data_IF_288845757227
#
_entry.id   IF_288845757227
#
_cell.length_a   1.000
_cell.length_b   1.000
_cell.length_c   1.000
_cell.angle_alpha   90.00
_cell.angle_beta   90.00
_cell.angle_gamma   90.00
#
_symmetry.space_group_name_H-M   'P 1'
#
loop_
_entity.id
_entity.type
_entity.pdbx_description
1 polymer ?
2 polymer ?
3 non-polymer ?
4 water ?
#
# COMPACT_ATOMS: atom_id res chain seq x y z
N UNK A 1 17.57 -8.63 13.99
CA UNK A 1 18.41 -9.62 14.73
C UNK A 1 19.24 -8.92 15.81
N UNK A 2 19.04 -8.00 16.01
CA UNK A 2 19.75 -7.21 17.02
C UNK A 2 18.88 -6.94 18.26
N UNK A 3 19.44 -6.24 19.24
CA UNK A 3 18.71 -5.92 20.45
C UNK A 3 18.48 -4.42 20.59
N UNK A 4 17.22 -4.03 20.57
CA UNK A 4 16.82 -2.64 20.67
C UNK A 4 17.50 -1.91 21.82
N UNK A 5 17.39 -2.49 23.02
CA UNK A 5 17.95 -1.90 24.22
C UNK A 5 19.43 -1.58 24.12
N UNK A 6 20.17 -2.40 23.37
CA UNK A 6 21.59 -2.18 23.21
C UNK A 6 21.85 -1.12 22.14
N UNK A 7 21.07 -1.16 21.07
CA UNK A 7 21.22 -0.22 19.99
C UNK A 7 20.78 1.19 20.37
N UNK A 8 19.56 1.33 20.85
CA UNK A 8 19.05 2.65 21.22
C UNK A 8 20.02 3.33 22.18
N UNK A 9 20.71 2.53 22.98
CA UNK A 9 21.66 3.01 23.97
C UNK A 9 22.79 3.87 23.38
N UNK A 10 23.41 3.36 22.32
CA UNK A 10 24.51 4.06 21.66
C UNK A 10 24.07 5.22 20.81
N UNK A 11 22.80 5.22 20.42
CA UNK A 11 22.26 6.29 19.59
C UNK A 11 21.48 7.33 20.36
N UNK A 12 21.11 6.98 21.59
CA UNK A 12 20.34 7.88 22.44
C UNK A 12 21.14 8.30 23.67
N UNK A 13 21.66 7.31 24.40
CA UNK A 13 22.42 7.60 25.59
C UNK A 13 21.55 8.46 26.51
N UNK A 14 21.99 9.69 26.75
CA UNK A 14 21.24 10.61 27.59
C UNK A 14 20.21 11.37 26.75
N UNK A 15 20.70 12.29 25.92
CA UNK A 15 19.88 13.12 25.05
C UNK A 15 18.38 12.96 25.25
N UNK A 16 17.80 13.66 26.23
CA UNK A 16 16.36 13.53 26.45
C UNK A 16 15.66 14.26 25.30
N UNK A 17 14.42 13.88 25.00
CA UNK A 17 13.71 14.51 23.89
C UNK A 17 12.27 14.85 24.15
N UNK A 18 11.73 15.71 23.29
CA UNK A 18 10.34 16.16 23.36
C UNK A 18 9.40 15.25 22.60
N UNK A 19 8.50 14.60 23.34
CA UNK A 19 7.54 13.67 22.77
C UNK A 19 6.45 14.34 21.94
N UNK A 20 6.35 15.66 22.05
CA UNK A 20 5.34 16.39 21.30
C UNK A 20 5.55 16.30 19.79
N UNK A 21 6.74 16.71 19.31
CA UNK A 21 7.02 16.67 17.88
C UNK A 21 8.47 16.65 17.39
N UNK A 22 8.67 15.91 16.29
CA UNK A 22 9.96 15.78 15.60
C UNK A 22 9.62 15.21 14.22
N UNK A 23 10.09 15.87 13.17
CA UNK A 23 9.81 15.47 11.79
C UNK A 23 11.05 15.37 10.92
N UNK A 24 11.45 14.16 10.57
CA UNK A 24 12.61 13.97 9.72
C UNK A 24 12.53 14.71 8.40
N UNK A 25 11.31 15.08 7.99
CA UNK A 25 11.14 15.81 6.74
C UNK A 25 11.85 17.15 6.81
N UNK A 26 12.15 17.60 8.01
CA UNK A 26 12.84 18.87 8.23
C UNK A 26 14.27 18.63 8.72
N UNK A 27 14.74 17.40 8.63
CA UNK A 27 16.10 17.09 9.06
C UNK A 27 16.83 16.19 8.11
N UNK A 28 16.60 16.39 6.80
CA UNK A 28 17.25 15.60 5.76
C UNK A 28 17.17 14.11 5.97
N UNK A 29 16.01 13.61 6.37
CA UNK A 29 15.85 12.18 6.59
C UNK A 29 14.80 11.50 5.72
N UNK A 30 14.09 12.24 4.90
CA UNK A 30 13.08 11.63 4.05
C UNK A 30 13.30 11.91 2.56
N UNK A 31 13.40 10.87 1.76
CA UNK A 31 13.62 11.05 0.34
C UNK A 31 12.25 11.22 -0.32
N UNK A 32 12.22 11.65 -1.60
CA UNK A 32 10.95 11.85 -2.31
C UNK A 32 10.02 10.66 -2.28
N UNK A 33 8.71 10.92 -2.29
CA UNK A 33 7.73 9.83 -2.29
C UNK A 33 7.57 9.30 -3.70
N UNK A 34 7.38 8.00 -3.79
CA UNK A 34 7.24 7.32 -5.07
C UNK A 34 5.83 6.75 -5.19
N UNK A 35 5.60 5.97 -6.24
CA UNK A 35 4.29 5.38 -6.48
C UNK A 35 4.41 3.93 -6.98
N UNK A 36 3.80 3.00 -6.27
CA UNK A 36 3.88 1.59 -6.65
C UNK A 36 2.93 1.26 -7.80
N UNK A 37 1.91 2.09 -7.97
CA UNK A 37 0.91 1.92 -9.01
C UNK A 37 0.17 0.59 -8.91
N UNK A 38 -0.12 0.00 -10.07
CA UNK A 38 -0.83 -1.26 -10.13
C UNK A 38 0.13 -2.43 -9.88
N UNK A 39 0.33 -2.74 -8.61
CA UNK A 39 1.23 -3.82 -8.21
C UNK A 39 1.34 -3.74 -6.70
N UNK A 40 1.20 -4.87 -6.02
CA UNK A 40 1.28 -4.87 -4.56
C UNK A 40 2.69 -4.97 -4.03
N UNK A 41 3.44 -3.88 -4.14
CA UNK A 41 4.82 -3.89 -3.68
C UNK A 41 5.09 -2.86 -2.61
N UNK A 42 4.10 -2.59 -1.77
CA UNK A 42 4.29 -1.64 -0.69
C UNK A 42 5.44 -2.12 0.20
N UNK A 43 5.48 -3.41 0.44
CA UNK A 43 6.52 -3.98 1.27
C UNK A 43 7.93 -3.58 0.82
N UNK A 44 8.11 -3.37 -0.48
CA UNK A 44 9.40 -3.00 -1.01
C UNK A 44 9.65 -1.50 -0.89
N UNK A 45 8.63 -0.72 -1.24
CA UNK A 45 8.75 0.72 -1.18
C UNK A 45 9.02 1.14 0.24
N UNK A 46 8.37 0.47 1.18
CA UNK A 46 8.54 0.78 2.59
C UNK A 46 9.98 0.56 3.02
N UNK A 47 10.48 -0.65 2.73
CA UNK A 47 11.83 -1.08 3.06
C UNK A 47 12.86 -0.14 2.49
N UNK A 48 12.92 -0.10 1.17
CA UNK A 48 13.87 0.74 0.46
C UNK A 48 13.80 2.19 0.89
N UNK A 49 12.61 2.69 1.19
CA UNK A 49 12.48 4.06 1.63
C UNK A 49 13.25 4.24 2.92
N UNK A 50 13.20 3.22 3.77
CA UNK A 50 13.90 3.27 5.04
C UNK A 50 15.41 3.32 4.88
N UNK A 51 15.93 2.62 3.88
CA UNK A 51 17.37 2.64 3.70
C UNK A 51 17.85 3.92 3.04
N UNK A 52 17.04 4.47 2.12
CA UNK A 52 17.45 5.72 1.49
C UNK A 52 17.51 6.75 2.62
N UNK A 53 16.54 6.68 3.53
CA UNK A 53 16.49 7.59 4.66
C UNK A 53 17.73 7.46 5.54
N UNK A 54 18.21 6.24 5.73
CA UNK A 54 19.39 6.01 6.55
C UNK A 54 20.64 6.59 5.93
N UNK A 55 20.72 6.57 4.60
CA UNK A 55 21.88 7.12 3.92
C UNK A 55 21.91 8.64 4.04
N UNK A 56 20.74 9.26 3.93
CA UNK A 56 20.66 10.71 4.03
C UNK A 56 20.97 11.18 5.44
N UNK A 57 20.68 10.35 6.42
CA UNK A 57 20.92 10.71 7.80
C UNK A 57 22.32 10.40 8.30
N UNK A 58 22.85 9.23 7.95
CA UNK A 58 24.17 8.83 8.41
C UNK A 58 25.33 9.12 7.46
N UNK A 59 25.12 8.97 6.15
CA UNK A 59 26.17 9.20 5.17
C UNK A 59 26.07 10.57 4.51
N UNK A 60 24.94 11.25 4.69
CA UNK A 60 24.72 12.56 4.10
C UNK A 60 24.70 12.42 2.58
N UNK A 61 24.38 11.81 1.98
CA UNK A 61 24.20 11.24 0.68
C UNK A 61 22.71 11.16 0.37
N UNK A 62 22.33 11.36 -0.80
CA UNK A 62 20.95 11.31 -1.23
C UNK A 62 20.87 10.35 -2.40
N UNK A 63 20.50 9.10 -2.15
CA UNK A 63 20.36 8.15 -3.25
C UNK A 63 18.94 7.61 -3.22
N UNK A 64 18.49 7.11 -4.36
CA UNK A 64 17.17 6.52 -4.49
C UNK A 64 17.45 5.13 -5.05
N UNK A 65 17.09 4.10 -4.29
CA UNK A 65 17.34 2.73 -4.70
C UNK A 65 16.23 2.12 -5.56
N UNK A 66 16.50 0.96 -6.12
CA UNK A 66 15.55 0.30 -7.01
C UNK A 66 14.66 -0.75 -6.36
N UNK A 67 13.38 -0.45 -6.22
CA UNK A 67 12.50 -1.43 -5.64
C UNK A 67 12.16 -2.48 -6.67
N UNK A 68 12.50 -2.21 -7.93
CA UNK A 68 12.25 -3.19 -8.98
C UNK A 68 13.16 -4.39 -8.71
N UNK A 69 14.45 -4.12 -8.56
CA UNK A 69 15.43 -5.16 -8.28
C UNK A 69 14.92 -6.01 -7.11
N UNK A 70 14.48 -5.35 -6.05
CA UNK A 70 13.97 -6.01 -4.87
C UNK A 70 12.73 -6.86 -5.21
N UNK A 71 11.86 -6.33 -6.05
CA UNK A 71 10.65 -7.06 -6.45
C UNK A 71 11.00 -8.28 -7.30
N UNK A 72 11.91 -8.11 -8.26
CA UNK A 72 12.32 -9.20 -9.13
C UNK A 72 13.14 -10.24 -8.39
N UNK A 73 14.18 -9.77 -7.70
CA UNK A 73 15.12 -10.66 -7.02
C UNK A 73 14.90 -11.13 -5.58
N UNK A 74 13.82 -10.75 -4.93
CA UNK A 74 13.62 -11.21 -3.55
C UNK A 74 12.80 -12.51 -3.55
N UNK A 75 13.50 -13.64 -3.61
CA UNK A 75 12.84 -14.94 -3.64
C UNK A 75 12.22 -15.34 -2.30
N UNK A 76 12.28 -14.44 -1.34
CA UNK A 76 11.69 -14.71 -0.02
C UNK A 76 10.26 -14.18 -0.12
N UNK A 77 10.10 -13.08 -0.86
CA UNK A 77 8.80 -12.46 -1.06
C UNK A 77 8.16 -12.91 -2.36
N UNK A 78 7.04 -12.30 -2.70
CA UNK A 78 6.32 -12.67 -3.92
C UNK A 78 6.08 -11.51 -4.85
N UNK A 79 7.14 -10.75 -5.14
CA UNK A 79 7.01 -9.61 -6.03
C UNK A 79 5.71 -8.84 -5.90
N UNK A 80 5.02 -8.62 -7.02
CA UNK A 80 3.76 -7.87 -7.01
C UNK A 80 2.57 -8.52 -6.33
N UNK A 81 2.78 -9.68 -5.70
CA UNK A 81 1.71 -10.37 -5.00
C UNK A 81 1.90 -10.39 -3.49
N UNK A 82 2.48 -9.34 -2.95
CA UNK A 82 2.70 -9.28 -1.51
C UNK A 82 4.08 -9.66 -1.02
N UNK A 83 4.32 -9.37 0.26
CA UNK A 83 5.58 -9.68 0.88
C UNK A 83 5.65 -9.14 2.30
N UNK A 84 6.73 -9.45 2.99
CA UNK A 84 6.93 -8.99 4.35
C UNK A 84 8.14 -8.06 4.38
N UNK A 85 8.12 -7.10 5.29
CA UNK A 85 9.22 -6.14 5.37
C UNK A 85 10.54 -6.81 5.74
N UNK A 86 10.53 -7.59 6.81
CA UNK A 86 11.74 -8.26 7.26
C UNK A 86 12.32 -9.23 6.23
N UNK A 87 11.49 -9.73 5.31
CA UNK A 87 12.00 -10.60 4.27
C UNK A 87 12.75 -9.73 3.29
N UNK A 88 12.20 -8.53 3.09
CA UNK A 88 12.80 -7.58 2.18
C UNK A 88 14.22 -7.31 2.65
N UNK A 89 14.36 -6.82 3.88
CA UNK A 89 15.69 -6.53 4.43
C UNK A 89 16.60 -7.75 4.37
N UNK A 90 16.04 -8.91 4.71
CA UNK A 90 16.76 -10.18 4.69
C UNK A 90 17.48 -10.31 3.37
N UNK A 91 16.70 -10.37 2.29
CA UNK A 91 17.25 -10.51 0.96
C UNK A 91 18.21 -9.40 0.58
N UNK A 92 18.02 -8.19 1.10
CA UNK A 92 18.94 -7.10 0.76
C UNK A 92 20.32 -7.54 1.22
N UNK A 93 20.36 -8.13 2.41
CA UNK A 93 21.61 -8.61 2.96
C UNK A 93 22.20 -9.69 2.08
N UNK A 94 21.40 -10.69 1.69
CA UNK A 94 21.92 -11.74 0.83
C UNK A 94 22.36 -11.18 -0.52
N UNK A 95 21.46 -10.47 -1.20
CA UNK A 95 21.78 -9.87 -2.50
C UNK A 95 23.02 -9.01 -2.38
N UNK A 96 23.29 -8.49 -1.19
CA UNK A 96 24.45 -7.64 -1.03
C UNK A 96 24.19 -6.28 -1.64
N UNK A 97 23.15 -5.60 -1.17
CA UNK A 97 22.83 -4.29 -1.69
C UNK A 97 21.92 -4.28 -2.89
N UNK A 98 21.25 -3.15 -3.07
CA UNK A 98 20.34 -2.95 -4.19
C UNK A 98 20.90 -1.82 -5.07
N UNK A 99 20.59 -1.88 -6.35
CA UNK A 99 21.04 -0.88 -7.31
C UNK A 99 20.22 0.40 -7.24
N UNK A 100 20.79 1.52 -7.71
CA UNK A 100 20.08 2.80 -7.72
C UNK A 100 18.95 2.61 -8.73
N UNK A 101 17.78 3.18 -8.46
CA UNK A 101 16.65 3.02 -9.37
C UNK A 101 16.88 3.76 -10.68
N UNK A 102 18.07 4.34 -10.81
CA UNK A 102 18.41 5.04 -12.04
C UNK A 102 18.93 4.06 -13.07
N UNK A 103 19.44 2.93 -12.61
CA UNK A 103 19.98 1.89 -13.48
C UNK A 103 19.04 0.70 -13.56
N UNK A 104 18.14 0.61 -12.59
CA UNK A 104 17.17 -0.48 -12.52
C UNK A 104 15.80 0.15 -12.25
N UNK A 105 15.20 0.76 -13.28
CA UNK A 105 13.90 1.45 -13.28
C UNK A 105 12.74 0.59 -12.85
N UNK A 106 11.74 1.24 -12.26
CA UNK A 106 10.55 0.54 -11.79
C UNK A 106 9.59 0.35 -12.96
N UNK A 107 8.92 -0.79 -13.03
CA UNK A 107 7.99 -1.07 -14.11
C UNK A 107 6.75 -1.80 -13.59
N UNK A 108 6.62 -1.81 -12.27
CA UNK A 108 5.50 -2.48 -11.59
C UNK A 108 5.21 -3.90 -12.10
N UNK A 109 3.95 -4.16 -12.42
CA UNK A 109 3.51 -5.47 -12.89
C UNK A 109 4.10 -6.00 -14.21
N UNK A 110 4.68 -5.13 -15.02
CA UNK A 110 5.26 -5.54 -16.31
C UNK A 110 6.23 -6.68 -16.11
N UNK A 111 6.14 -7.72 -16.96
CA UNK A 111 7.01 -8.90 -16.89
C UNK A 111 8.45 -8.41 -16.86
N UNK A 112 9.26 -8.98 -15.97
CA UNK A 112 10.64 -8.53 -15.87
C UNK A 112 11.49 -9.53 -15.11
N UNK A 113 12.49 -10.08 -15.77
CA UNK A 113 13.39 -11.04 -15.15
C UNK A 113 14.42 -10.32 -14.28
N UNK A 114 14.78 -10.94 -13.15
CA UNK A 114 15.73 -10.33 -12.23
C UNK A 114 17.18 -10.36 -12.73
N UNK A 115 17.90 -9.27 -12.49
CA UNK A 115 19.30 -9.17 -12.89
C UNK A 115 20.08 -8.26 -11.95
N UNK A 116 20.93 -8.86 -11.13
CA UNK A 116 21.73 -8.14 -10.16
C UNK A 116 22.87 -7.30 -10.74
N UNK A 117 23.74 -7.89 -11.54
CA UNK A 117 24.84 -7.11 -12.10
C UNK A 117 24.31 -6.16 -13.18
N UNK A 118 23.52 -5.20 -12.74
CA UNK A 118 22.93 -4.21 -13.63
C UNK A 118 23.24 -2.79 -13.21
N UNK A 119 24.32 -2.62 -12.45
CA UNK A 119 24.76 -1.29 -12.02
C UNK A 119 26.16 -1.39 -11.47
N UNK A 120 26.88 -0.28 -11.57
CA UNK A 120 28.26 -0.20 -11.12
C UNK A 120 28.44 -0.51 -9.64
N UNK A 121 27.66 0.11 -8.76
CA UNK A 121 27.78 -0.16 -7.33
C UNK A 121 26.41 -0.25 -6.65
N UNK A 122 26.29 -1.16 -5.70
CA UNK A 122 25.04 -1.36 -4.98
C UNK A 122 25.06 -0.76 -3.57
N UNK A 123 23.88 -0.50 -3.03
CA UNK A 123 23.75 0.06 -1.68
C UNK A 123 23.01 -0.95 -0.82
N UNK A 124 23.60 -1.33 0.30
CA UNK A 124 22.93 -2.30 1.15
C UNK A 124 22.96 -1.94 2.61
N UNK A 125 22.61 -2.90 3.46
CA UNK A 125 22.58 -2.66 4.90
C UNK A 125 23.43 -3.69 5.67
N UNK A 126 23.75 -3.37 6.91
CA UNK A 126 24.53 -4.29 7.73
C UNK A 126 23.60 -5.26 8.42
N UNK A 127 22.40 -4.81 8.73
CA UNK A 127 21.45 -5.68 9.39
C UNK A 127 20.26 -4.78 9.71
N UNK A 128 19.26 -5.31 10.38
CA UNK A 128 18.10 -4.50 10.73
C UNK A 128 17.61 -4.95 12.08
N UNK A 129 16.94 -4.05 12.78
CA UNK A 129 16.39 -4.39 14.07
C UNK A 129 14.90 -4.08 14.12
N UNK A 130 14.21 -4.82 14.99
CA UNK A 130 12.78 -4.69 15.20
C UNK A 130 12.50 -3.72 16.36
N UNK A 131 11.49 -2.88 16.22
CA UNK A 131 11.13 -1.91 17.24
C UNK A 131 9.89 -2.32 18.05
N UNK A 132 10.01 -2.29 19.38
CA UNK A 132 8.95 -2.63 20.33
C UNK A 132 7.75 -1.71 20.16
N UNK A 133 6.55 -2.27 20.14
CA UNK A 133 5.34 -1.45 19.95
C UNK A 133 5.10 -0.35 20.97
N UNK A 134 6.08 -0.06 21.81
CA UNK A 134 5.97 1.00 22.81
C UNK A 134 7.20 1.90 22.77
N UNK A 135 7.92 1.86 21.66
CA UNK A 135 9.15 2.63 21.50
C UNK A 135 9.24 3.42 20.18
N UNK A 136 8.17 3.41 19.40
CA UNK A 136 8.16 4.12 18.12
C UNK A 136 8.70 5.55 18.22
N UNK A 137 8.17 6.38 19.12
CA UNK A 137 8.65 7.74 19.22
C UNK A 137 10.15 7.76 19.51
N UNK A 138 10.58 6.99 20.50
CA UNK A 138 11.99 6.95 20.85
C UNK A 138 12.76 6.54 19.62
N UNK A 139 12.34 5.43 19.02
CA UNK A 139 12.98 4.89 17.82
C UNK A 139 13.13 5.95 16.74
N UNK A 140 12.01 6.55 16.36
CA UNK A 140 12.01 7.61 15.36
C UNK A 140 13.01 8.72 15.67
N UNK A 141 13.00 9.18 16.91
CA UNK A 141 13.87 10.27 17.33
C UNK A 141 15.36 10.06 17.22
N UNK A 142 15.86 8.89 17.63
CA UNK A 142 17.30 8.65 17.56
C UNK A 142 17.79 7.69 16.51
N UNK A 143 16.91 6.80 16.04
CA UNK A 143 17.28 5.85 15.00
C UNK A 143 16.86 6.30 13.59
N UNK A 144 15.65 6.85 13.45
CA UNK A 144 15.22 7.30 12.13
C UNK A 144 13.93 6.68 11.63
N UNK A 145 13.48 7.06 10.41
CA UNK A 145 12.24 6.52 9.86
C UNK A 145 12.12 5.01 10.03
N UNK A 146 10.91 4.55 10.33
CA UNK A 146 10.63 3.14 10.55
C UNK A 146 9.69 2.55 9.50
N UNK A 147 10.02 1.36 9.00
CA UNK A 147 9.18 0.65 8.04
C UNK A 147 8.13 -0.08 8.86
N UNK A 148 6.86 0.26 8.67
CA UNK A 148 5.78 -0.35 9.44
C UNK A 148 4.63 -0.91 8.62
N UNK A 149 3.86 -1.78 9.26
CA UNK A 149 2.67 -2.35 8.64
C UNK A 149 1.53 -1.62 9.34
N UNK A 150 0.36 -1.70 8.75
CA UNK A 150 -0.81 -1.03 9.29
C UNK A 150 -2.04 -1.59 8.59
N UNK A 151 -3.19 -1.56 9.25
CA UNK A 151 -4.43 -2.07 8.63
C UNK A 151 -5.18 -0.91 7.96
N UNK A 152 -5.29 -0.96 6.63
CA UNK A 152 -5.97 0.11 5.93
C UNK A 152 -7.37 -0.23 5.47
N UNK A 153 -8.21 0.80 5.47
CA UNK A 153 -9.61 0.69 5.09
C UNK A 153 -9.91 1.65 3.95
N UNK A 154 -11.17 1.72 3.55
CA UNK A 154 -11.56 2.63 2.49
C UNK A 154 -11.41 4.06 2.95
N UNK A 155 -11.84 4.31 4.19
CA UNK A 155 -11.77 5.64 4.79
C UNK A 155 -10.34 6.18 4.75
N UNK A 156 -9.40 5.25 4.65
CA UNK A 156 -7.98 5.58 4.60
C UNK A 156 -7.59 5.96 3.17
N UNK A 157 -7.92 5.10 2.21
CA UNK A 157 -7.60 5.37 0.82
C UNK A 157 -8.27 6.63 0.31
N UNK A 158 -9.16 7.20 1.12
CA UNK A 158 -9.87 8.42 0.74
C UNK A 158 -9.40 9.65 1.50
N UNK A 159 -8.41 9.46 2.37
CA UNK A 159 -7.84 10.54 3.16
C UNK A 159 -7.42 11.69 2.24
N UNK A 160 -7.64 12.91 2.71
CA UNK A 160 -7.31 14.12 1.94
C UNK A 160 -6.34 15.03 2.70
N UNK A 161 -6.61 15.23 3.99
CA UNK A 161 -5.75 16.10 4.79
C UNK A 161 -6.13 16.04 6.25
N UNK A 162 -5.30 16.66 7.09
CA UNK A 162 -5.56 16.69 8.52
C UNK A 162 -5.12 15.43 9.24
N UNK A 163 -5.33 15.38 10.55
CA UNK A 163 -4.94 14.21 11.33
C UNK A 163 -6.05 13.18 11.38
N UNK A 164 -5.96 12.23 10.45
CA UNK A 164 -6.90 11.13 10.28
C UNK A 164 -7.12 10.22 11.49
N UNK A 165 -8.38 9.80 11.68
CA UNK A 165 -8.77 8.91 12.77
C UNK A 165 -10.02 8.12 12.34
N UNK A 166 -10.22 8.03 11.03
CA UNK A 166 -11.35 7.28 10.50
C UNK A 166 -11.24 5.80 10.81
N UNK A 167 -12.16 5.02 10.24
CA UNK A 167 -12.18 3.57 10.46
C UNK A 167 -10.92 2.88 9.95
N UNK A 168 -10.44 1.90 10.70
CA UNK A 168 -9.24 1.15 10.30
C UNK A 168 -9.60 -0.03 9.42
N UNK A 169 -8.59 -0.80 9.02
CA UNK A 169 -8.84 -1.96 8.19
C UNK A 169 -9.15 -3.15 9.06
N UNK A 170 -9.44 -4.29 8.43
CA UNK A 170 -9.77 -5.49 9.17
C UNK A 170 -8.54 -6.14 9.79
N UNK A 171 -7.47 -6.26 9.01
CA UNK A 171 -6.22 -6.83 9.49
C UNK A 171 -5.04 -6.10 8.83
N UNK A 172 -3.83 -6.30 9.35
CA UNK A 172 -2.66 -5.65 8.78
C UNK A 172 -2.63 -6.05 7.30
N UNK A 173 -2.49 -5.09 6.41
CA UNK A 173 -2.50 -5.41 5.00
C UNK A 173 -1.59 -4.51 4.12
N UNK A 174 -1.23 -3.34 4.64
CA UNK A 174 -0.40 -2.42 3.87
C UNK A 174 0.90 -2.05 4.58
N UNK A 175 1.95 -1.81 3.78
CA UNK A 175 3.26 -1.44 4.32
C UNK A 175 3.58 0.01 4.06
N UNK A 176 3.95 0.75 5.11
CA UNK A 176 4.29 2.15 4.95
C UNK A 176 5.53 2.54 5.75
N UNK A 177 5.79 3.84 5.82
CA UNK A 177 6.95 4.40 6.53
C UNK A 177 6.52 5.41 7.58
N UNK A 178 7.17 5.37 8.73
CA UNK A 178 6.85 6.31 9.80
C UNK A 178 7.97 7.35 9.80
N UNK A 179 7.68 8.57 9.34
CA UNK A 179 8.72 9.59 9.30
C UNK A 179 8.66 10.66 10.37
N UNK A 180 7.92 10.40 11.44
CA UNK A 180 7.86 11.38 12.51
C UNK A 180 6.53 11.51 13.21
N UNK A 181 6.47 12.44 14.16
CA UNK A 181 5.24 12.69 14.90
C UNK A 181 5.05 14.20 15.13
N UNK A 182 3.81 14.65 15.06
CA UNK A 182 3.51 16.06 15.26
C UNK A 182 2.46 16.30 16.33
N UNK A 183 2.09 17.56 16.53
CA UNK A 183 1.10 17.92 17.54
C UNK A 183 0.43 19.26 17.20
N UNK A 184 -0.90 19.26 17.11
CA UNK A 184 -1.68 20.45 16.77
C UNK A 184 -2.70 20.87 17.84
N UNK A 185 -2.73 22.16 18.16
CA UNK A 185 -3.68 22.69 19.14
C UNK A 185 -4.99 22.92 18.39
N UNK A 186 -6.12 22.46 18.94
CA UNK A 186 -7.40 22.63 18.26
C UNK A 186 -8.52 22.94 19.24
N UNK A 187 -8.97 24.18 19.25
CA UNK A 187 -10.04 24.62 20.16
C UNK A 187 -11.33 23.82 20.01
N UNK A 188 -11.68 23.10 21.08
CA UNK A 188 -12.91 22.31 21.11
C UNK A 188 -14.06 23.30 20.96
N UNK A 189 -14.86 23.17 19.90
CA UNK A 189 -15.99 24.08 19.67
C UNK A 189 -17.05 24.13 20.79
N UNK A 190 -17.01 23.18 21.72
CA UNK A 190 -18.00 23.17 22.80
C UNK A 190 -17.47 23.76 24.12
N UNK A 191 -16.29 23.35 24.56
CA UNK A 191 -15.68 23.88 25.77
C UNK A 191 -14.93 25.17 25.46
N UNK A 192 -14.68 25.40 24.17
CA UNK A 192 -13.99 26.59 23.71
C UNK A 192 -12.57 26.77 24.23
N UNK A 193 -11.96 25.64 24.60
CA UNK A 193 -10.58 25.62 25.08
C UNK A 193 -9.79 24.75 24.12
N UNK A 194 -8.60 25.21 23.73
CA UNK A 194 -7.78 24.44 22.81
C UNK A 194 -7.26 23.14 23.40
N UNK A 195 -7.36 22.06 22.64
CA UNK A 195 -6.89 20.77 23.12
C UNK A 195 -5.71 20.33 22.25
N UNK A 196 -4.81 19.55 22.84
CA UNK A 196 -3.65 19.07 22.13
C UNK A 196 -3.95 17.74 21.44
N UNK A 197 -3.73 17.72 20.12
CA UNK A 197 -3.95 16.51 19.33
C UNK A 197 -2.63 16.04 18.77
N UNK A 198 -2.15 14.91 19.27
CA UNK A 198 -0.88 14.36 18.81
C UNK A 198 -1.13 13.44 17.62
N UNK A 199 -0.09 13.22 16.82
CA UNK A 199 -0.24 12.36 15.66
C UNK A 199 1.10 11.87 15.09
N UNK A 200 1.05 10.81 14.29
CA UNK A 200 2.25 10.28 13.64
C UNK A 200 2.27 10.72 12.17
N UNK A 201 3.46 10.88 11.62
CA UNK A 201 3.58 11.26 10.21
C UNK A 201 4.06 10.04 9.41
N UNK A 202 3.22 9.65 8.45
CA UNK A 202 3.48 8.49 7.61
C UNK A 202 3.70 8.82 6.13
N UNK A 203 4.69 8.15 5.54
CA UNK A 203 5.02 8.32 4.13
C UNK A 203 4.45 7.13 3.40
N UNK A 204 3.56 7.37 2.44
CA UNK A 204 2.97 6.28 1.70
C UNK A 204 3.71 6.11 0.38
N UNK A 205 3.23 5.20 -0.45
CA UNK A 205 3.87 4.93 -1.72
C UNK A 205 2.88 4.94 -2.87
N UNK A 206 1.83 5.76 -2.71
CA UNK A 206 0.79 5.89 -3.72
C UNK A 206 0.88 7.19 -4.51
N UNK A 207 2.09 7.76 -4.61
CA UNK A 207 2.22 8.99 -5.34
C UNK A 207 2.02 10.23 -4.50
N UNK A 208 2.22 11.39 -5.12
CA UNK A 208 2.08 12.68 -4.45
C UNK A 208 0.70 13.28 -4.49
N UNK A 209 -0.18 12.73 -5.32
CA UNK A 209 -1.53 13.26 -5.39
C UNK A 209 -2.35 12.83 -4.18
N UNK A 210 -2.04 11.65 -3.66
CA UNK A 210 -2.75 11.09 -2.51
C UNK A 210 -2.40 11.78 -1.19
N UNK A 211 -3.40 11.92 -0.32
CA UNK A 211 -3.19 12.56 0.98
C UNK A 211 -2.48 13.89 0.85
N UNK A 212 -1.83 14.32 1.93
CA UNK A 212 -1.09 15.57 1.90
C UNK A 212 0.22 15.33 1.16
N UNK A 213 0.20 15.51 -0.16
CA UNK A 213 1.37 15.32 -1.00
C UNK A 213 2.03 13.97 -0.78
N UNK A 214 1.24 12.94 -0.62
CA UNK A 214 1.79 11.61 -0.43
C UNK A 214 1.86 11.14 1.00
N UNK A 215 1.70 12.05 1.95
CA UNK A 215 1.76 11.69 3.36
C UNK A 215 0.39 11.69 4.01
N UNK A 216 0.33 11.21 5.25
CA UNK A 216 -0.90 11.19 6.01
C UNK A 216 -0.56 11.26 7.49
N UNK A 217 -1.44 11.89 8.26
CA UNK A 217 -1.26 12.04 9.70
C UNK A 217 -2.21 11.11 10.43
N UNK A 218 -1.72 10.44 11.47
CA UNK A 218 -2.54 9.51 12.22
C UNK A 218 -2.60 9.90 13.68
N UNK A 219 -3.80 9.88 14.23
CA UNK A 219 -4.03 10.22 15.63
C UNK A 219 -3.27 9.35 16.64
N UNK A 220 -2.71 9.97 17.68
CA UNK A 220 -1.98 9.24 18.72
C UNK A 220 -1.84 10.09 19.98
N UNK A 221 -1.35 9.50 21.06
CA UNK A 221 -1.18 10.26 22.29
C UNK A 221 0.24 10.80 22.44
N UNK A 222 0.46 11.59 23.48
CA UNK A 222 1.76 12.18 23.73
C UNK A 222 2.88 11.16 23.83
N UNK A 223 2.59 9.98 24.37
CA UNK A 223 3.63 8.95 24.51
C UNK A 223 3.75 8.13 23.24
N UNK A 224 2.76 8.28 22.35
CA UNK A 224 2.75 7.57 21.10
C UNK A 224 2.46 6.08 21.27
N UNK A 225 1.88 5.69 22.40
CA UNK A 225 1.56 4.29 22.62
C UNK A 225 0.29 3.88 21.90
N UNK A 226 -0.51 4.89 21.55
CA UNK A 226 -1.77 4.68 20.83
C UNK A 226 -1.44 4.51 19.36
N UNK A 227 -1.50 3.27 18.90
CA UNK A 227 -1.17 2.98 17.52
C UNK A 227 -2.40 2.64 16.71
N UNK A 228 -3.09 3.66 16.20
CA UNK A 228 -4.28 3.45 15.39
C UNK A 228 -4.05 2.50 14.24
N UNK A 229 -4.98 1.58 14.02
CA UNK A 229 -4.89 0.60 12.94
C UNK A 229 -3.74 -0.36 13.16
N UNK A 230 -3.37 -0.51 14.42
CA UNK A 230 -2.28 -1.38 14.79
C UNK A 230 -0.96 -0.96 14.17
N UNK A 231 -0.94 0.23 13.58
CA UNK A 231 0.25 0.72 12.93
C UNK A 231 1.46 0.45 13.80
N UNK A 232 2.43 -0.25 13.25
CA UNK A 232 3.63 -0.55 14.01
C UNK A 232 3.70 -1.90 14.67
N UNK A 233 2.67 -2.73 14.52
CA UNK A 233 2.73 -4.06 15.15
C UNK A 233 3.89 -4.74 14.47
N UNK A 234 4.25 -4.22 13.30
CA UNK A 234 5.40 -4.70 12.55
C UNK A 234 6.20 -3.43 12.30
N UNK A 235 7.34 -3.33 12.96
CA UNK A 235 8.19 -2.16 12.84
C UNK A 235 9.64 -2.56 12.73
N UNK A 236 10.25 -2.24 11.60
CA UNK A 236 11.65 -2.55 11.37
C UNK A 236 12.41 -1.32 10.89
N UNK A 237 13.72 -1.32 11.11
CA UNK A 237 14.55 -0.20 10.69
C UNK A 237 15.96 -0.72 10.38
N UNK A 238 16.44 -0.47 9.16
CA UNK A 238 17.75 -0.92 8.72
C UNK A 238 18.93 -0.13 9.31
N UNK A 239 20.06 -0.81 9.48
CA UNK A 239 21.27 -0.18 9.97
C UNK A 239 22.30 -0.33 8.87
N UNK A 240 22.99 0.76 8.54
CA UNK A 240 23.99 0.70 7.49
C UNK A 240 25.42 0.91 8.00
N UNK A 241 25.55 1.55 9.16
CA UNK A 241 26.86 1.77 9.77
C UNK A 241 26.92 0.89 11.02
N UNK B 1 -0.30 -14.40 4.60
CA UNK B 1 0.48 -13.82 5.66
C UNK B 1 0.85 -12.38 5.35
N UNK B 2 0.71 -12.03 4.04
CA UNK B 2 1.53 -11.00 3.40
C UNK B 2 0.82 -9.65 3.22
N UNK B 3 1.60 -8.55 3.35
CA UNK B 3 1.14 -7.23 2.91
C UNK B 3 0.99 -7.27 1.39
N UNK B 4 -0.17 -6.75 0.99
CA UNK B 4 -0.30 -6.31 -0.41
C UNK B 4 -0.62 -7.43 -1.35
N UNK B 5 -1.11 -8.52 -0.76
CA UNK B 5 -1.48 -9.63 -1.60
C UNK B 5 -2.96 -9.67 -1.73
N UNK B 6 -3.41 -10.27 -2.83
CA UNK B 6 -4.85 -10.37 -3.11
C UNK B 6 -5.60 -11.08 -1.98
N UNK B 7 -6.71 -10.47 -1.54
CA UNK B 7 -7.51 -11.05 -0.46
C UNK B 7 -8.91 -11.41 -0.96
N UNK B 8 -9.59 -12.33 -0.27
CA UNK B 8 -10.95 -12.81 -0.58
C UNK B 8 -12.01 -11.77 -0.88
N UNK B 9 -12.48 -11.08 0.15
CA UNK B 9 -13.53 -10.06 0.00
C UNK B 9 -14.88 -10.71 -0.30
N UNK B 10 -15.86 -10.43 0.54
CA UNK B 10 -17.19 -11.01 0.40
C UNK B 10 -18.00 -10.52 -0.80
N UNK B 11 -18.91 -11.39 -1.24
CA UNK B 11 -19.77 -11.15 -2.39
C UNK B 11 -20.61 -9.86 -2.32
N UNK B 12 -21.15 -9.55 -1.16
CA UNK B 12 -21.96 -8.34 -1.02
C UNK B 12 -21.14 -7.07 -0.78
N UNK B 13 -19.83 -7.15 -0.99
CA UNK B 13 -18.96 -6.00 -0.81
C UNK B 13 -19.36 -4.87 -1.76
N UNK B 14 -20.07 -3.87 -1.24
CA UNK B 14 -20.51 -2.75 -2.06
C UNK B 14 -19.44 -2.27 -3.04
N UNK B 15 -18.20 -2.19 -2.58
CA UNK B 15 -17.12 -1.75 -3.44
C UNK B 15 -16.94 -2.69 -4.62
N UNK B 16 -17.25 -3.96 -4.40
CA UNK B 16 -17.15 -4.98 -5.42
C UNK B 16 -18.28 -4.81 -6.42
N UNK B 17 -19.51 -4.73 -5.91
CA UNK B 17 -20.70 -4.57 -6.74
C UNK B 17 -20.40 -3.51 -7.79
N UNK B 18 -20.02 -2.33 -7.32
CA UNK B 18 -19.67 -1.21 -8.18
C UNK B 18 -18.60 -1.64 -9.18
N UNK B 19 -17.65 -2.44 -8.72
CA UNK B 19 -16.55 -2.92 -9.56
C UNK B 19 -17.09 -3.85 -10.64
N UNK B 20 -17.93 -4.78 -10.23
CA UNK B 20 -18.54 -5.73 -11.16
C UNK B 20 -19.43 -4.94 -12.12
N UNK B 21 -20.40 -4.22 -11.54
CA UNK B 21 -21.31 -3.39 -12.30
C UNK B 21 -20.55 -2.76 -13.47
N UNK B 22 -19.51 -1.98 -13.15
CA UNK B 22 -18.70 -1.33 -14.18
C UNK B 22 -18.23 -2.34 -15.21
N UNK B 23 -17.58 -3.40 -14.74
CA UNK B 23 -17.06 -4.45 -15.62
C UNK B 23 -18.11 -4.91 -16.63
N UNK B 24 -19.22 -5.46 -16.11
CA UNK B 24 -20.31 -5.94 -16.95
C UNK B 24 -20.81 -4.90 -17.92
N UNK B 25 -21.18 -3.73 -17.42
CA UNK B 25 -21.66 -2.64 -18.26
C UNK B 25 -20.68 -2.42 -19.41
N UNK B 26 -19.40 -2.50 -19.08
CA UNK B 26 -18.35 -2.32 -20.06
C UNK B 26 -18.34 -3.47 -21.06
N UNK B 27 -18.76 -4.13 -21.14
CA UNK B 27 -18.74 -5.44 -21.78
C UNK B 27 -19.83 -5.58 -22.84
N UNK B 28 -20.98 -5.42 -22.09
CA UNK B 28 -22.08 -5.32 -23.03
C UNK B 28 -21.77 -4.27 -24.09
N UNK B 29 -21.11 -3.19 -23.68
CA UNK B 29 -20.77 -2.14 -24.62
C UNK B 29 -19.69 -2.55 -25.63
N UNK B 30 -18.74 -3.36 -25.17
CA UNK B 30 -17.67 -3.84 -26.05
C UNK B 30 -18.19 -4.97 -26.93
N UNK B 31 -19.20 -5.69 -26.43
CA UNK B 31 -19.79 -6.79 -27.19
C UNK B 31 -20.54 -6.20 -28.36
N UNK B 32 -20.70 -6.99 -29.42
CA UNK B 32 -21.41 -6.54 -30.61
C UNK B 32 -22.81 -7.15 -30.68
N UNK B 33 -23.04 -8.13 -29.82
CA UNK B 33 -24.33 -8.83 -29.74
C UNK B 33 -25.44 -7.89 -29.31
N UNK B 34 -26.56 -7.94 -30.03
CA UNK B 34 -27.72 -7.09 -29.78
C UNK B 34 -28.43 -7.39 -28.47
N UNK B 35 -28.07 -8.51 -27.85
CA UNK B 35 -28.62 -8.92 -26.57
C UNK B 35 -27.64 -8.59 -25.46
N UNK B 36 -28.13 -7.97 -24.40
CA UNK B 36 -27.26 -7.62 -23.28
C UNK B 36 -27.08 -8.84 -22.40
N UNK B 37 -25.86 -9.03 -21.91
CA UNK B 37 -25.58 -10.14 -20.84
C UNK B 37 -25.58 -9.63 -19.49
N UNK B 38 -25.32 -10.53 -18.67
CA UNK B 38 -25.47 -10.18 -17.39
C UNK B 38 -24.99 -11.42 -16.50
N UNK B 39 -24.67 -11.30 -15.12
CA UNK B 39 -23.96 -12.38 -14.33
C UNK B 39 -24.92 -13.33 -13.80
N UNK B 40 -24.57 -14.61 -13.81
CA UNK B 40 -25.39 -15.66 -13.25
C UNK B 40 -25.08 -15.82 -11.77
N UNK B 41 -23.79 -15.68 -11.45
CA UNK B 41 -23.31 -15.81 -10.07
C UNK B 41 -21.82 -15.48 -10.01
N UNK B 42 -21.35 -15.08 -8.82
CA UNK B 42 -19.95 -14.76 -8.64
C UNK B 42 -19.23 -15.95 -8.03
N UNK B 43 -18.39 -16.58 -8.84
CA UNK B 43 -17.64 -17.76 -8.44
C UNK B 43 -16.56 -17.51 -7.38
N UNK B 44 -15.56 -16.71 -7.75
CA UNK B 44 -14.45 -16.39 -6.84
C UNK B 44 -13.87 -14.99 -7.07
N UNK B 45 -14.16 -14.07 -6.15
CA UNK B 45 -13.66 -12.70 -6.25
C UNK B 45 -12.61 -12.41 -5.21
N UNK B 46 -11.57 -11.66 -5.59
CA UNK B 46 -10.48 -11.30 -4.69
C UNK B 46 -10.15 -9.82 -4.87
N UNK B 47 -9.79 -9.16 -3.79
CA UNK B 47 -9.44 -7.73 -3.85
C UNK B 47 -8.03 -7.52 -3.34
N UNK B 48 -7.20 -6.85 -4.13
CA UNK B 48 -5.82 -6.56 -3.75
C UNK B 48 -5.66 -5.06 -3.59
N UNK B 49 -5.00 -4.68 -2.51
CA UNK B 49 -4.75 -3.28 -2.21
C UNK B 49 -3.44 -2.87 -2.90
N UNK B 50 -3.45 -1.74 -3.59
CA UNK B 50 -2.26 -1.26 -4.28
C UNK B 50 -2.34 0.26 -4.31
N UNK B 51 -1.86 0.87 -5.38
CA UNK B 51 -1.96 2.32 -5.50
C UNK B 51 -3.38 2.52 -6.01
N UNK B 52 -4.35 2.15 -5.18
CA UNK B 52 -5.74 2.21 -5.54
C UNK B 52 -6.26 0.82 -5.19
N UNK B 53 -7.39 0.42 -5.73
CA UNK B 53 -7.92 -0.91 -5.43
C UNK B 53 -8.01 -1.75 -6.68
N UNK B 54 -7.69 -3.03 -6.56
CA UNK B 54 -7.73 -3.91 -7.70
C UNK B 54 -8.65 -5.09 -7.36
N UNK B 55 -9.53 -5.45 -8.29
CA UNK B 55 -10.44 -6.58 -8.09
C UNK B 55 -10.22 -7.67 -9.14
N UNK B 56 -10.42 -8.91 -8.72
CA UNK B 56 -10.26 -10.05 -9.61
C UNK B 56 -11.51 -10.90 -9.52
N UNK B 57 -12.31 -10.86 -10.57
CA UNK B 57 -13.57 -11.60 -10.61
C UNK B 57 -13.57 -12.87 -11.44
N UNK B 58 -14.29 -13.86 -10.93
CA UNK B 58 -14.48 -15.15 -11.58
C UNK B 58 -15.99 -15.28 -11.52
N UNK B 59 -16.65 -15.02 -12.65
CA UNK B 59 -18.11 -15.10 -12.69
C UNK B 59 -18.62 -15.81 -13.92
N UNK B 60 -19.83 -16.34 -13.81
CA UNK B 60 -20.45 -17.02 -14.95
C UNK B 60 -21.43 -16.03 -15.57
N UNK B 61 -21.22 -15.76 -16.85
CA UNK B 61 -22.03 -14.83 -17.60
C UNK B 61 -23.02 -15.55 -18.51
N UNK B 62 -24.12 -14.87 -18.85
CA UNK B 62 -25.13 -15.45 -19.72
C UNK B 62 -25.82 -14.41 -20.58
N UNK B 63 -26.41 -14.84 -21.69
CA UNK B 63 -27.12 -13.94 -22.59
C UNK B 63 -28.60 -13.86 -22.22
N UNK B 64 -29.12 -12.64 -22.12
CA UNK B 64 -30.51 -12.44 -21.76
C UNK B 64 -31.36 -12.08 -22.97
N UNK B 65 -32.67 -12.21 -22.80
CA UNK B 65 -33.65 -11.91 -23.83
C UNK B 65 -33.92 -10.40 -23.79
N UNK B 66 -32.86 -9.61 -23.79
CA UNK B 66 -33.02 -8.16 -23.71
C UNK B 66 -32.07 -7.35 -24.60
N UNK B 67 -32.44 -6.07 -24.85
CA UNK B 67 -31.66 -5.14 -25.67
C UNK B 67 -30.51 -4.56 -24.86
N UNK B 68 -29.69 -3.74 -25.49
CA UNK B 68 -28.56 -3.13 -24.80
C UNK B 68 -29.02 -2.04 -23.83
N UNK B 69 -29.56 -2.49 -22.69
CA UNK B 69 -30.10 -1.46 -21.64
C UNK B 69 -31.20 -0.58 -22.16
N UNK B 70 -30.97 0.28 -23.34
CA UNK B 70 -32.17 0.85 -23.87
C UNK B 70 -33.30 0.13 -23.35
N UNK B 71 -33.17 0.01 -22.16
CA UNK B 71 -34.23 -0.54 -21.54
C UNK B 71 -34.22 0.08 -20.08
N UNK B 72 -33.34 -0.52 -19.05
CA UNK B 72 -33.07 -0.10 -17.74
C UNK B 72 -31.73 -0.50 -17.04
N UNK B 73 -31.77 -1.76 -16.65
CA UNK B 73 -30.52 -2.33 -16.11
C UNK B 73 -30.36 -2.29 -14.61
N UNK B 74 -31.37 -2.84 -13.95
CA UNK B 74 -32.47 -3.39 -14.69
C UNK B 74 -32.31 -4.91 -15.06
N UNK B 75 -33.29 -5.78 -14.54
CA UNK B 75 -33.20 -7.29 -14.73
C UNK B 75 -34.29 -7.82 -15.71
N UNK B 76 -33.82 -8.05 -17.00
CA UNK B 76 -34.54 -9.07 -17.80
C UNK B 76 -34.31 -10.58 -17.08
N UNK B 77 -34.29 -11.44 -18.10
CA UNK B 77 -34.24 -12.89 -17.92
C UNK B 77 -33.32 -13.49 -18.99
N UNK B 78 -32.70 -14.61 -18.69
CA UNK B 78 -31.80 -15.29 -19.64
C UNK B 78 -32.59 -16.02 -20.72
N UNK B 79 -31.98 -16.20 -21.88
CA UNK B 79 -32.62 -16.91 -22.97
C UNK B 79 -32.97 -18.32 -22.53
N UNK B 80 -34.17 -18.76 -22.89
CA UNK B 80 -34.68 -20.07 -22.51
C UNK B 80 -33.92 -21.28 -23.03
N UNK B 81 -33.34 -21.18 -24.22
CA UNK B 81 -32.60 -22.30 -24.78
C UNK B 81 -31.09 -22.11 -24.62
N UNK B 82 -30.43 -23.02 -23.91
CA UNK B 82 -28.98 -22.95 -23.68
C UNK B 82 -28.18 -23.18 -24.95
N UNK B 83 -28.06 -22.13 -25.75
CA UNK B 83 -27.32 -22.17 -27.00
C UNK B 83 -27.49 -20.77 -27.57
N UNK B 84 -28.44 -20.07 -26.98
CA UNK B 84 -28.77 -18.69 -27.30
C UNK B 84 -28.32 -17.98 -26.04
N UNK B 85 -28.39 -18.72 -24.93
CA UNK B 85 -27.98 -18.22 -23.62
C UNK B 85 -26.46 -18.29 -23.57
N UNK B 86 -25.89 -19.08 -24.48
CA UNK B 86 -24.45 -19.25 -24.61
C UNK B 86 -23.68 -19.01 -23.31
N UNK B 87 -24.11 -19.66 -22.23
CA UNK B 87 -23.43 -19.50 -20.94
C UNK B 87 -21.91 -19.70 -21.05
N UNK B 88 -21.17 -19.02 -20.18
CA UNK B 88 -19.73 -19.13 -20.18
C UNK B 88 -19.16 -18.45 -18.94
N UNK B 89 -17.84 -18.51 -18.77
CA UNK B 89 -17.20 -17.90 -17.61
C UNK B 89 -16.18 -16.84 -18.03
N UNK B 90 -16.14 -15.74 -17.29
CA UNK B 90 -15.18 -14.68 -17.60
C UNK B 90 -14.40 -14.32 -16.34
N UNK B 91 -13.26 -13.68 -16.55
CA UNK B 91 -12.40 -13.26 -15.44
C UNK B 91 -12.12 -11.77 -15.67
N UNK B 92 -12.62 -10.93 -14.78
CA UNK B 92 -12.42 -9.50 -14.90
C UNK B 92 -11.36 -9.00 -13.94
N UNK B 93 -10.68 -7.93 -14.34
CA UNK B 93 -9.63 -7.33 -13.54
C UNK B 93 -9.82 -5.83 -13.59
N UNK B 94 -10.54 -5.31 -12.60
CA UNK B 94 -10.82 -3.88 -12.50
C UNK B 94 -9.80 -3.17 -11.60
N UNK B 95 -9.46 -1.94 -11.95
CA UNK B 95 -8.51 -1.16 -11.17
C UNK B 95 -9.03 0.25 -10.95
N UNK B 96 -9.43 0.54 -9.71
CA UNK B 96 -9.95 1.85 -9.35
C UNK B 96 -8.95 2.71 -8.56
N UNK B 97 -8.86 3.98 -8.94
CA UNK B 97 -7.99 4.93 -8.27
C UNK B 97 -8.94 6.06 -7.90
N UNK B 98 -9.72 5.87 -6.82
CA UNK B 98 -10.71 6.82 -6.28
C UNK B 98 -10.26 8.27 -6.10
N UNK B 99 -9.08 8.47 -5.56
CA UNK B 99 -8.59 9.83 -5.34
C UNK B 99 -8.27 10.51 -6.66
N UNK B 100 -8.64 9.84 -7.75
CA UNK B 100 -8.44 10.37 -9.09
C UNK B 100 -9.74 10.06 -9.84
N UNK B 101 -10.76 9.73 -9.04
CA UNK B 101 -12.09 9.39 -9.55
C UNK B 101 -12.08 8.64 -10.87
N UNK B 102 -11.12 7.72 -11.03
CA UNK B 102 -11.05 6.95 -12.25
C UNK B 102 -11.14 5.46 -11.96
N UNK B 103 -11.44 4.68 -13.00
CA UNK B 103 -11.59 3.24 -12.88
C UNK B 103 -11.33 2.60 -14.25
N UNK B 104 -10.69 1.43 -14.25
CA UNK B 104 -10.34 0.76 -15.48
C UNK B 104 -10.76 -0.70 -15.54
N UNK B 105 -10.50 -1.32 -16.69
CA UNK B 105 -10.81 -2.71 -16.95
C UNK B 105 -9.49 -3.26 -17.49
N UNK B 106 -8.61 -3.69 -16.59
CA UNK B 106 -7.31 -4.18 -17.00
C UNK B 106 -7.36 -5.45 -17.83
N UNK B 107 -8.16 -6.42 -17.40
CA UNK B 107 -8.26 -7.66 -18.13
C UNK B 107 -9.65 -8.28 -18.06
N UNK B 108 -10.16 -8.71 -19.21
CA UNK B 108 -11.48 -9.34 -19.27
C UNK B 108 -11.49 -10.45 -20.31
N UNK B 109 -10.97 -11.62 -19.93
CA UNK B 109 -10.94 -12.73 -20.86
C UNK B 109 -11.96 -13.79 -20.43
N UNK B 110 -12.81 -14.19 -21.37
CA UNK B 110 -13.84 -15.18 -21.11
C UNK B 110 -13.45 -16.54 -21.66
N UNK B 111 -14.15 -17.59 -21.21
CA UNK B 111 -13.85 -18.96 -21.65
C UNK B 111 -14.50 -19.25 -23.01
#
# INVERSE_FOLDING_TARGET
QMNYEEVIKKYRGEENFDHAAYDWRLHSGVTPVKDQKNCGSCWAFSSIGSVESQYAIRKNKLITLSEQELVDCSFKNYGCNGGLINNAFEDMIELGGICPDGDYPYVSDAPNLCNIDRCTEKYGIKNYLSVPDNKLKEALRFLGPISISVAVSDDFAFYKEGIFDGECGDQLNHAVMLVGFGMKEIVNPLTKKGEKHYYYIIKNSWGQQWGERGFINIETDESGLMRKCGLGTDAFIPLIE
RLLGAPVPVDENDEGLQRALQFAMAEYNRASNDKYSSRVVRVISAKRQLVSGIKYILQVEIGRTTCPKSSGDLQSCEFHDEPEMAKYTTCTFVVYSIPWLNQIKLLESKCQ
#
